data_IF_526715187226
#
_entry.id   IF_526715187226
#
_cell.length_a   1.000
_cell.length_b   1.000
_cell.length_c   1.000
_cell.angle_alpha   90.00
_cell.angle_beta   90.00
_cell.angle_gamma   90.00
#
_symmetry.space_group_name_H-M   'P 1'
#
loop_
_entity.id
_entity.type
_entity.pdbx_description
1 polymer ?
#
# COMPACT_ATOMS: atom_id res chain seq x y z
N UNK A 1 32.00 -14.96 -3.19
CA UNK A 1 32.47 -13.66 -2.82
C UNK A 1 31.67 -12.52 -3.62
N UNK A 2 30.63 -12.25 -2.70
CA UNK A 2 30.00 -10.60 -3.76
C UNK A 2 30.51 -9.96 -3.44
N UNK A 3 31.27 -9.05 -4.41
CA UNK A 3 31.44 -7.51 -4.19
C UNK A 3 30.62 -6.38 -3.48
N UNK A 4 31.01 -6.42 -2.27
CA UNK A 4 30.15 -4.83 -1.95
C UNK A 4 30.43 -3.97 -2.89
N UNK A 5 29.78 -3.42 -3.69
CA UNK A 5 29.60 -2.37 -4.45
C UNK A 5 29.09 -1.19 -3.29
N UNK A 6 30.60 -0.43 -3.00
CA UNK A 6 30.67 0.52 -2.42
C UNK A 6 30.14 1.75 -3.32
N UNK A 7 29.21 2.42 -2.79
CA UNK A 7 28.70 3.66 -3.77
C UNK A 7 29.74 5.06 -3.00
N UNK A 8 30.84 5.06 -3.73
CA UNK A 8 31.87 6.07 -3.67
C UNK A 8 31.18 7.49 -5.00
N UNK A 9 29.80 7.95 -3.81
CA UNK A 9 29.76 9.29 -4.82
C UNK A 9 28.44 9.94 -4.46
N UNK A 10 28.24 10.12 -3.46
CA UNK A 10 27.38 11.71 -3.21
C UNK A 10 27.80 12.75 -2.58
N UNK A 11 28.31 13.62 -3.77
CA UNK A 11 28.99 15.23 -3.27
C UNK A 11 27.82 15.85 -2.07
N UNK A 12 28.20 15.59 -0.97
CA UNK A 12 27.93 16.53 0.53
C UNK A 12 28.37 15.86 1.38
N UNK A 13 29.54 16.08 1.66
CA UNK A 13 30.58 16.03 3.12
C UNK A 13 29.59 15.19 4.12
N UNK A 14 29.48 14.07 4.43
CA UNK A 14 29.02 13.19 5.31
C UNK A 14 28.58 11.74 5.26
N UNK A 15 29.06 10.89 4.19
CA UNK A 15 28.75 9.67 3.99
C UNK A 15 30.06 8.97 3.76
N UNK A 16 30.71 8.67 4.63
CA UNK A 16 31.71 7.63 4.16
C UNK A 16 31.60 6.07 4.93
N UNK A 17 31.42 5.25 3.57
CA UNK A 17 31.13 3.61 3.85
C UNK A 17 29.96 3.73 4.18
N UNK A 18 28.71 3.45 4.11
CA UNK A 18 27.62 3.11 4.55
C UNK A 18 26.60 2.47 3.45
N UNK A 19 25.40 1.54 3.88
CA UNK A 19 24.62 1.16 3.10
C UNK A 19 23.59 1.99 2.15
N UNK A 20 23.20 1.26 1.56
CA UNK A 20 22.51 2.70 0.77
C UNK A 20 20.69 3.16 0.89
N UNK A 21 20.38 2.52 1.84
CA UNK A 21 19.61 2.44 2.56
C UNK A 21 19.55 4.03 3.58
N UNK A 22 20.74 3.86 4.35
CA UNK A 22 21.33 5.31 5.02
C UNK A 22 21.83 6.06 4.14
N UNK A 23 22.18 6.11 2.93
CA UNK A 23 22.18 7.14 2.39
C UNK A 23 20.93 7.92 1.43
N UNK A 24 19.60 6.69 1.05
CA UNK A 24 18.74 7.20 1.09
C UNK A 24 17.76 7.89 2.06
N UNK A 25 17.80 7.09 3.40
CA UNK A 25 17.45 8.24 4.54
C UNK A 25 17.61 9.29 4.55
N UNK A 26 19.23 9.46 4.82
CA UNK A 26 19.83 10.49 4.85
C UNK A 26 18.75 12.28 3.91
N UNK A 27 19.20 11.62 2.62
CA UNK A 27 18.89 12.25 1.46
C UNK A 27 17.10 12.90 2.46
N UNK A 28 16.19 11.97 2.50
CA UNK A 28 15.29 11.87 2.99
C UNK A 28 14.66 13.19 3.69
N UNK A 29 15.96 12.92 4.95
CA UNK A 29 15.92 14.22 6.03
C UNK A 29 15.99 15.55 5.89
N UNK A 30 16.69 15.74 4.94
CA UNK A 30 17.60 16.42 4.55
C UNK A 30 17.04 17.70 3.85
N UNK A 31 15.73 16.92 2.50
CA UNK A 31 14.94 17.47 1.64
C UNK A 31 13.76 16.92 2.60
N UNK A 32 13.32 16.85 3.51
CA UNK A 32 12.20 17.42 4.87
C UNK A 32 10.97 16.59 4.46
N UNK A 33 11.72 14.90 4.09
CA UNK A 33 10.60 14.50 3.03
C UNK A 33 10.34 13.73 3.99
N UNK A 34 8.69 13.65 4.22
CA UNK A 34 8.01 12.16 5.39
C UNK A 34 8.26 10.85 4.80
N UNK A 35 8.90 9.55 5.57
CA UNK A 35 8.86 8.19 5.05
C UNK A 35 8.60 7.54 6.34
N UNK A 36 7.66 7.77 6.69
CA UNK A 36 6.58 6.53 7.36
C UNK A 36 6.17 5.50 7.01
N UNK A 37 5.78 4.69 7.63
CA UNK A 37 5.42 3.44 7.05
C UNK A 37 4.33 3.31 5.24
N UNK A 38 3.53 4.02 5.55
CA UNK A 38 2.16 4.03 4.52
C UNK A 38 3.09 5.19 3.37
N UNK A 39 3.95 5.67 3.50
CA UNK A 39 4.32 7.06 2.59
C UNK A 39 5.10 5.83 1.70
N UNK A 40 5.12 6.59 0.39
CA UNK A 40 5.91 6.58 -1.26
C UNK A 40 7.01 6.82 -0.98
N UNK A 41 7.92 5.91 -1.85
CA UNK A 41 9.19 6.97 -1.79
C UNK A 41 9.89 6.70 -2.86
N UNK A 42 9.04 6.01 -3.87
CA UNK A 42 10.07 5.60 -5.28
C UNK A 42 10.41 7.07 -5.68
N UNK A 43 10.53 8.24 -5.61
CA UNK A 43 10.76 9.56 -6.12
C UNK A 43 12.50 9.27 -5.96
N UNK A 44 12.71 8.47 -4.44
CA UNK A 44 14.27 8.57 -4.11
C UNK A 44 14.68 7.35 -4.40
N UNK A 45 14.19 6.38 -5.20
CA UNK A 45 14.83 5.40 -5.62
C UNK A 45 15.09 5.68 -6.93
N UNK A 46 16.30 5.06 -7.76
CA UNK A 46 16.85 4.95 -8.90
C UNK A 46 16.49 3.29 -9.63
N UNK A 47 17.04 3.40 -10.79
CA UNK A 47 17.19 1.50 -11.63
C UNK A 47 18.18 0.93 -10.59
N UNK A 48 17.98 -0.22 -9.95
CA UNK A 48 19.12 -1.24 -9.13
C UNK A 48 19.12 -0.44 -8.26
N UNK A 49 17.97 0.43 -7.43
CA UNK A 49 18.84 0.23 -5.91
C UNK A 49 17.88 -0.34 -5.17
N UNK A 50 16.87 -1.28 -5.77
CA UNK A 50 15.80 -2.15 -5.24
C UNK A 50 16.79 -3.36 -4.35
N UNK A 51 17.14 -3.94 -5.94
CA UNK A 51 17.72 -5.37 -5.65
C UNK A 51 19.22 -4.98 -4.66
N UNK A 52 19.97 -3.19 -4.51
CA UNK A 52 20.91 -3.61 -3.34
C UNK A 52 20.77 -3.52 -2.04
N UNK A 53 18.40 -2.51 -2.21
CA UNK A 53 18.31 -2.66 -0.53
C UNK A 53 17.59 -4.19 -0.13
N UNK A 54 17.19 -5.07 -1.11
CA UNK A 54 17.14 -6.68 -0.94
C UNK A 54 18.46 -6.94 -0.34
N UNK A 55 19.62 -6.79 -0.96
CA UNK A 55 21.11 -7.60 -0.15
C UNK A 55 20.98 -7.36 1.41
N UNK A 56 21.14 -5.87 1.34
CA UNK A 56 20.99 -4.58 2.62
C UNK A 56 19.80 -5.48 3.79
N UNK A 57 18.86 -5.87 3.71
CA UNK A 57 17.84 -6.20 4.15
C UNK A 57 17.92 -8.14 4.06
N UNK A 58 18.48 -8.49 2.99
CA UNK A 58 18.67 -10.13 3.39
C UNK A 58 19.36 -10.16 4.62
N UNK A 59 21.27 -9.17 4.72
CA UNK A 59 22.00 -10.02 5.62
C UNK A 59 21.36 -9.19 7.16
N UNK A 60 20.29 -7.82 7.54
CA UNK A 60 19.77 -7.83 8.33
C UNK A 60 18.53 -8.79 8.88
N UNK A 61 18.10 -9.51 8.05
CA UNK A 61 17.25 -10.81 7.94
C UNK A 61 18.11 -12.39 8.51
N UNK A 62 19.26 -12.19 7.76
CA UNK A 62 19.99 -12.99 8.44
C UNK A 62 20.60 -12.94 10.36
N UNK A 63 21.01 -11.62 10.55
CA UNK A 63 21.54 -11.58 11.80
C UNK A 63 19.69 -11.51 12.63
N UNK A 64 18.58 -11.43 12.40
CA UNK A 64 17.64 -11.92 12.62
C UNK A 64 17.19 -13.14 13.26
N UNK A 65 17.38 -14.15 12.02
CA UNK A 65 17.34 -15.63 12.06
C UNK A 65 18.46 -16.26 12.95
N UNK A 66 19.62 -15.94 12.63
CA UNK A 66 20.98 -16.05 13.96
C UNK A 66 20.21 -16.04 14.79
N UNK A 67 19.51 -14.68 15.58
CA UNK A 67 19.58 -14.43 17.10
C UNK A 67 18.55 -14.88 17.27
N UNK A 68 17.37 -15.60 16.72
CA UNK A 68 16.32 -16.46 16.84
C UNK A 68 16.90 -17.77 16.73
N UNK A 69 17.98 -17.96 17.07
CA UNK A 69 19.05 -19.57 16.98
C UNK A 69 18.51 -20.29 15.55
N UNK A 70 18.47 -20.10 14.87
CA UNK A 70 17.43 -20.94 13.53
C UNK A 70 19.03 -21.11 12.94
N UNK A 71 19.74 -22.55 12.49
CA UNK A 71 20.40 -22.81 11.50
C UNK A 71 20.14 -23.17 10.49
N UNK A 72 20.62 -21.65 9.62
CA UNK A 72 20.78 -21.35 8.30
C UNK A 72 21.47 -22.12 7.79
N UNK A 73 22.50 -22.66 8.12
CA UNK A 73 23.34 -23.44 7.34
C UNK A 73 23.14 -24.75 7.26
N UNK A 74 22.59 -25.49 8.12
CA UNK A 74 22.08 -26.89 7.88
C UNK A 74 20.39 -27.68 7.71
N UNK A 75 19.87 -26.65 7.74
CA UNK A 75 18.38 -26.80 7.68
C UNK A 75 18.43 -26.19 6.69
N UNK A 76 17.41 -27.15 5.50
CA UNK A 76 17.32 -27.37 3.99
C UNK A 76 16.14 -25.98 4.20
N UNK A 77 15.10 -26.19 5.18
CA UNK A 77 14.28 -25.52 4.56
C UNK A 77 13.99 -24.18 5.14
N UNK A 78 15.24 -23.60 5.99
CA UNK A 78 15.66 -22.22 6.55
C UNK A 78 16.58 -21.87 6.16
N UNK A 79 17.61 -22.36 4.64
CA UNK A 79 18.27 -21.73 3.76
C UNK A 79 17.81 -21.23 2.89
N UNK A 80 18.10 -20.02 2.80
CA UNK A 80 17.99 -18.68 2.02
C UNK A 80 16.29 -18.25 2.18
N UNK A 81 16.01 -18.39 3.71
CA UNK A 81 14.43 -18.03 4.39
C UNK A 81 15.57 -16.16 4.23
N UNK A 82 16.60 -15.34 4.58
CA UNK A 82 16.42 -14.35 4.85
C UNK A 82 16.27 -13.41 3.65
N UNK A 83 16.92 -14.23 2.34
CA UNK A 83 16.09 -13.36 1.19
C UNK A 83 15.18 -13.53 0.54
N UNK A 84 14.83 -14.76 0.85
CA UNK A 84 13.06 -14.60 0.91
C UNK A 84 11.96 -14.01 1.57
N UNK A 85 12.30 -13.53 2.43
CA UNK A 85 11.70 -12.17 3.60
C UNK A 85 12.11 -11.35 2.79
N UNK A 86 13.31 -10.78 2.56
CA UNK A 86 13.66 -9.68 2.09
C UNK A 86 13.02 -9.01 0.68
N UNK A 87 13.01 -10.18 -0.26
CA UNK A 87 12.14 -10.01 -1.65
C UNK A 87 11.39 -9.81 -1.29
N UNK A 88 10.23 -11.05 -0.52
CA UNK A 88 8.45 -10.63 -0.22
C UNK A 88 8.49 -9.29 0.46
N UNK A 89 9.18 -8.61 1.07
CA UNK A 89 9.01 -7.41 1.60
C UNK A 89 9.28 -5.99 0.96
N UNK A 90 10.00 -6.48 -0.56
CA UNK A 90 10.48 -5.30 -0.98
C UNK A 90 9.26 -4.99 -2.36
N UNK A 91 8.64 -6.78 -2.84
CA UNK A 91 8.26 -6.84 -4.49
C UNK A 91 7.22 -7.10 -3.74
N UNK A 92 6.08 -7.79 -2.70
CA UNK A 92 5.21 -8.11 -2.53
C UNK A 92 4.36 -7.05 -1.71
N UNK A 93 4.71 -7.72 -0.48
CA UNK A 93 3.51 -6.97 0.57
C UNK A 93 3.81 -5.40 1.07
N UNK A 94 5.17 -4.76 0.24
CA UNK A 94 5.67 -3.45 0.73
C UNK A 94 6.04 -2.78 -0.31
N UNK A 95 5.47 -3.56 -1.68
CA UNK A 95 6.04 -3.16 -3.26
C UNK A 95 5.39 -1.89 -3.78
N UNK A 96 4.28 -1.48 -3.22
CA UNK A 96 3.71 0.23 -3.48
C UNK A 96 4.44 1.26 -3.02
N UNK A 97 5.22 0.68 -1.59
CA UNK A 97 5.85 2.29 -0.96
C UNK A 97 7.22 2.10 -1.98
N UNK A 98 7.24 1.30 -3.00
CA UNK A 98 8.73 1.75 -3.54
C UNK A 98 8.11 1.30 -5.25
N UNK A 99 7.32 1.26 -5.46
CA UNK A 99 6.56 1.36 -6.66
C UNK A 99 6.33 2.83 -7.32
N UNK A 100 6.00 3.59 -8.57
CA UNK A 100 5.40 4.55 -8.99
C UNK A 100 3.87 4.43 -8.48
N UNK A 101 3.41 5.54 -8.85
CA UNK A 101 1.68 5.47 -8.75
C UNK A 101 1.46 4.27 -10.17
N UNK A 102 0.56 3.97 -10.28
CA UNK A 102 0.17 3.33 -11.24
C UNK A 102 -0.55 4.19 -12.53
N UNK A 103 -0.40 4.12 -13.65
CA UNK A 103 -0.71 5.05 -14.95
C UNK A 103 -2.88 4.91 -14.21
N UNK A 104 -3.00 6.24 -14.49
CA UNK A 104 -4.98 6.22 -14.55
C UNK A 104 -4.79 7.16 -15.65
N UNK A 105 -5.07 6.37 -16.69
CA UNK A 105 -5.60 6.70 -18.11
C UNK A 105 -7.19 7.52 -18.00
N UNK A 106 -7.22 8.56 -18.52
CA UNK A 106 -8.65 9.21 -17.87
C UNK A 106 -9.08 9.57 -19.34
N UNK A 107 -10.89 9.58 -19.27
CA UNK A 107 -11.16 9.78 -20.13
C UNK A 107 -12.11 11.27 -19.95
N UNK A 108 -12.41 11.79 -20.72
CA UNK A 108 -13.28 13.34 -21.29
C UNK A 108 -15.01 12.66 -20.35
N UNK A 109 -15.42 13.73 -19.69
CA UNK A 109 -16.90 13.06 -19.11
C UNK A 109 -17.55 14.57 -19.43
N UNK A 110 -17.17 14.91 -20.42
CA UNK A 110 -18.19 16.23 -20.75
C UNK A 110 -18.77 16.24 -22.14
N UNK A 111 -19.17 14.81 -22.67
CA UNK A 111 -20.19 14.94 -23.39
C UNK A 111 -22.09 15.97 -23.26
N UNK A 112 -22.64 14.88 -24.31
CA UNK A 112 -24.18 15.87 -23.83
C UNK A 112 -24.71 14.79 -23.22
N UNK A 113 -24.27 13.20 -23.07
CA UNK A 113 -24.44 12.14 -22.32
C UNK A 113 -23.45 12.04 -21.23
N UNK A 114 -23.33 13.05 -20.41
CA UNK A 114 -22.24 12.82 -19.40
C UNK A 114 -22.80 12.10 -18.20
N UNK A 115 -21.65 11.21 -17.83
CA UNK A 115 -22.23 9.86 -17.17
C UNK A 115 -22.17 10.60 -15.65
N UNK A 116 -23.72 10.78 -14.85
CA UNK A 116 -23.28 11.37 -13.48
C UNK A 116 -24.18 10.94 -12.32
N UNK A 117 -23.85 9.61 -12.03
CA UNK A 117 -24.10 8.72 -11.54
C UNK A 117 -23.31 8.47 -10.42
N UNK A 118 -23.35 7.37 -9.31
CA UNK A 118 -22.91 6.94 -8.35
C UNK A 118 -22.05 5.54 -8.69
N UNK A 119 -20.58 5.53 -9.01
CA UNK A 119 -20.22 4.54 -9.52
C UNK A 119 -19.28 3.49 -8.59
N UNK A 120 -19.62 2.49 -8.10
CA UNK A 120 -18.36 1.88 -6.96
C UNK A 120 -18.51 0.52 -7.48
N UNK A 121 -17.16 0.59 -6.96
CA UNK A 121 -15.93 -0.50 -7.49
C UNK A 121 -15.56 -1.57 -6.12
N UNK A 122 -15.67 -2.84 -5.97
CA UNK A 122 -15.51 -3.32 -5.13
C UNK A 122 -13.93 -4.03 -5.56
N UNK A 123 -13.07 -3.75 -4.46
CA UNK A 123 -11.28 -4.67 -4.77
C UNK A 123 -11.39 -5.51 -3.96
N UNK A 124 -10.98 -6.16 -3.84
CA UNK A 124 -9.73 -7.03 -2.95
C UNK A 124 -8.43 -6.49 -2.17
N UNK A 125 -8.55 -5.97 -0.79
CA UNK A 125 -6.87 -5.66 -0.72
C UNK A 125 -6.11 -7.00 0.45
N UNK A 126 -5.37 -6.67 0.00
CA UNK A 126 -3.91 -7.29 0.74
C UNK A 126 -2.66 -6.39 1.21
N UNK A 127 -2.88 -6.12 2.75
CA UNK A 127 -2.57 -4.83 2.95
C UNK A 127 -1.44 -5.83 3.79
N UNK A 128 -0.38 -4.82 4.66
CA UNK A 128 -0.02 -5.66 6.13
C UNK A 128 -0.07 -4.34 6.78
N UNK A 129 -0.56 -4.79 8.08
CA UNK A 129 -0.47 -4.05 9.35
C UNK A 129 0.98 -3.45 9.94
N UNK A 130 1.41 -1.95 9.94
CA UNK A 130 2.46 -1.97 10.34
C UNK A 130 3.05 -1.65 11.91
N UNK A 131 2.28 -2.24 12.43
CA UNK A 131 2.77 -2.06 13.98
C UNK A 131 3.43 -3.89 14.19
N UNK A 132 2.58 -4.55 13.38
CA UNK A 132 3.86 -6.12 14.10
C UNK A 132 3.81 -7.18 12.78
N UNK A 133 3.86 -6.35 11.68
CA UNK A 133 3.76 -6.58 9.91
C UNK A 133 2.91 -8.31 10.22
N UNK A 134 2.35 -8.04 10.32
CA UNK A 134 1.05 -9.18 10.13
C UNK A 134 -0.13 -9.14 9.26
N UNK A 135 -0.53 -9.75 8.06
CA UNK A 135 -1.56 -9.83 6.91
C UNK A 135 -2.83 -9.08 7.18
N UNK A 136 -3.09 -7.97 6.75
CA UNK A 136 -4.63 -7.46 6.92
C UNK A 136 -4.97 -8.00 4.99
N UNK A 137 -6.20 -8.97 5.53
CA UNK A 137 -7.00 -9.16 4.03
C UNK A 137 -8.14 -8.96 4.29
N UNK A 138 -8.89 -8.02 2.95
CA UNK A 138 -10.17 -8.33 3.18
C UNK A 138 -10.87 -6.97 1.67
N UNK A 139 -11.49 -6.24 1.84
CA UNK A 139 -12.24 -5.62 0.75
C UNK A 139 -12.73 -4.35 0.87
N UNK A 140 -12.03 -2.99 -0.17
CA UNK A 140 -12.36 -1.91 -0.25
C UNK A 140 -13.50 -1.94 -1.43
N UNK A 141 -14.86 -0.88 -0.56
CA UNK A 141 -15.94 -0.42 -1.72
C UNK A 141 -15.66 1.05 -1.94
N UNK A 142 -15.59 1.82 -3.07
CA UNK A 142 -14.86 2.86 -3.49
C UNK A 142 -16.12 3.21 -4.74
N UNK A 143 -17.10 4.23 -3.85
CA UNK A 143 -17.53 5.00 -4.70
C UNK A 143 -17.37 6.42 -4.93
N UNK A 144 -17.55 6.84 -6.14
CA UNK A 144 -17.15 7.88 -7.00
C UNK A 144 -18.13 8.80 -7.47
N UNK A 145 -18.69 9.84 -7.49
CA UNK A 145 -19.25 10.55 -8.38
C UNK A 145 -18.71 11.48 -9.27
N UNK A 146 -18.93 10.83 -10.87
CA UNK A 146 -17.78 11.41 -11.75
C UNK A 146 -17.96 12.92 -12.02
N UNK A 147 -16.61 13.60 -11.99
CA UNK A 147 -16.77 14.85 -12.28
C UNK A 147 -16.21 14.87 -13.93
N UNK A 148 -15.51 15.99 -14.19
CA UNK A 148 -15.03 16.28 -15.69
C UNK A 148 -14.58 14.76 -16.38
N UNK A 149 -13.74 13.99 -15.73
CA UNK A 149 -13.20 12.72 -15.97
C UNK A 149 -13.60 11.41 -15.53
N UNK A 150 -13.55 10.50 -15.98
CA UNK A 150 -13.14 9.01 -15.99
C UNK A 150 -12.09 8.17 -16.10
N UNK A 151 -12.03 7.37 -15.57
CA UNK A 151 -11.21 6.44 -15.36
C UNK A 151 -11.13 5.02 -15.67
N UNK A 152 -10.72 3.70 -16.58
CA UNK A 152 -10.88 2.92 -16.60
C UNK A 152 -10.54 2.05 -15.53
N UNK A 153 -12.17 1.14 -15.40
CA UNK A 153 -12.68 0.62 -13.96
C UNK A 153 -11.53 -0.21 -13.32
N UNK A 154 -10.66 -0.90 -14.08
CA UNK A 154 -9.34 -1.20 -13.26
C UNK A 154 -8.31 -0.72 -12.82
N UNK A 155 -8.02 0.80 -13.12
CA UNK A 155 -7.44 1.68 -12.08
C UNK A 155 -7.60 1.76 -11.30
N UNK A 156 -8.71 1.90 -10.41
CA UNK A 156 -9.53 1.44 -8.92
C UNK A 156 -9.08 0.67 -8.36
N UNK A 157 -8.97 -0.30 -8.73
CA UNK A 157 -8.44 -1.60 -8.20
C UNK A 157 -6.63 -1.91 -8.03
N UNK A 158 -6.45 -0.97 -9.14
CA UNK A 158 -4.80 -0.85 -9.07
C UNK A 158 -4.29 -0.01 -8.60
N UNK A 159 -5.12 1.13 -7.85
CA UNK A 159 -4.61 2.32 -7.31
C UNK A 159 -5.04 1.88 -5.77
N UNK A 160 -6.25 0.69 -5.35
CA UNK A 160 -6.31 0.62 -4.12
C UNK A 160 -5.15 -0.66 -3.51
N UNK A 161 -4.53 -1.62 -4.32
CA UNK A 161 -3.55 -2.34 -4.15
C UNK A 161 -2.60 -1.84 -4.08
N UNK A 162 -1.93 -0.46 -4.73
CA UNK A 162 -0.74 0.04 -4.63
C UNK A 162 -0.57 0.38 -2.68
N UNK A 163 -1.58 1.41 -2.93
CA UNK A 163 -2.38 1.92 -1.78
C UNK A 163 -1.86 0.79 -0.37
N UNK A 164 -2.65 -0.33 -0.57
CA UNK A 164 -2.87 -1.35 0.17
C UNK A 164 -0.82 -1.75 0.59
N UNK A 165 -0.33 -1.77 -0.68
CA UNK A 165 1.27 -2.27 -0.30
C UNK A 165 2.18 -1.29 0.33
N UNK A 166 1.75 -1.01 0.85
CA UNK A 166 2.58 0.08 1.72
C UNK A 166 3.03 -0.38 3.35
N UNK A 167 2.41 -1.08 3.84
CA UNK A 167 2.53 -1.16 5.05
C UNK A 167 1.80 -0.27 6.08
N UNK A 168 0.74 -0.05 6.05
CA UNK A 168 0.03 1.20 6.79
C UNK A 168 -0.91 0.82 7.63
N UNK A 169 -1.68 1.64 8.74
CA UNK A 169 -2.88 1.53 9.41
C UNK A 169 -4.16 1.36 8.46
N UNK A 170 -4.99 0.71 8.70
CA UNK A 170 -6.52 0.57 7.69
C UNK A 170 -6.96 1.67 7.60
N UNK A 171 -7.41 3.06 8.77
CA UNK A 171 -7.77 4.19 8.60
C UNK A 171 -6.68 5.14 7.70
N UNK A 172 -5.23 5.10 7.97
CA UNK A 172 -4.74 5.60 7.02
C UNK A 172 -4.79 5.27 5.65
N UNK A 173 -5.23 3.97 5.06
CA UNK A 173 -5.00 3.29 3.80
C UNK A 173 -6.51 3.49 3.19
N UNK A 174 -7.24 3.92 3.91
CA UNK A 174 -8.95 4.62 3.67
C UNK A 174 -8.51 6.18 2.91
N UNK A 175 -8.05 7.11 3.50
CA UNK A 175 -7.48 7.93 3.27
C UNK A 175 -6.79 8.36 2.09
N UNK A 176 -5.66 7.29 2.21
CA UNK A 176 -4.79 7.24 0.81
C UNK A 176 -5.45 6.39 -0.23
N UNK A 177 -6.44 5.62 -0.45
CA UNK A 177 -7.27 5.38 -1.27
C UNK A 177 -8.01 6.16 -1.87
N UNK A 178 -8.29 7.47 -0.90
CA UNK A 178 -9.52 8.38 -1.28
C UNK A 178 -8.84 9.18 -1.96
N UNK A 179 -7.13 9.82 -1.32
CA UNK A 179 -6.72 10.76 -2.06
C UNK A 179 -6.45 10.35 -3.37
N UNK A 180 -5.61 9.47 -3.66
CA UNK A 180 -5.29 8.89 -4.94
C UNK A 180 -5.95 8.66 -6.08
N UNK A 181 -7.51 8.27 -6.25
CA UNK A 181 -8.47 8.24 -6.72
C UNK A 181 -9.19 9.68 -6.87
N UNK A 182 -9.30 10.64 -6.18
CA UNK A 182 -9.47 12.07 -5.87
C UNK A 182 -8.92 12.65 -7.23
N UNK A 183 -7.54 12.38 -6.95
CA UNK A 183 -6.10 13.03 -7.82
C UNK A 183 -6.43 12.13 -9.53
N UNK A 184 -7.28 11.35 -9.37
CA UNK A 184 -6.83 10.51 -11.03
C UNK A 184 -8.15 11.00 -11.46
N UNK A 185 -9.45 11.43 -11.09
CA UNK A 185 -10.35 11.45 -11.69
C UNK A 185 -11.22 13.17 -11.42
N UNK A 186 -10.35 13.93 -10.40
CA UNK A 186 -10.65 15.52 -10.44
C UNK A 186 -11.94 15.61 -9.44
N UNK A 187 -12.21 14.26 -9.07
CA UNK A 187 -13.43 14.50 -8.25
C UNK A 187 -13.42 15.37 -7.00
N UNK A 188 -14.17 15.51 -6.07
CA UNK A 188 -14.17 15.71 -5.21
C UNK A 188 -14.99 15.24 -3.87
N UNK A 189 -16.30 14.13 -5.01
CA UNK A 189 -16.96 13.45 -4.34
C UNK A 189 -16.61 11.99 -4.57
N UNK A 190 -15.90 11.70 -3.10
CA UNK A 190 -15.96 9.88 -2.94
C UNK A 190 -15.99 9.40 -1.59
N UNK A 191 -16.91 8.22 -1.64
CA UNK A 191 -16.72 7.43 -0.39
C UNK A 191 -15.55 6.20 -0.62
N UNK A 192 -15.05 5.85 0.19
CA UNK A 192 -14.03 4.27 0.50
C UNK A 192 -14.79 3.97 1.78
N UNK A 193 -14.68 2.74 1.75
CA UNK A 193 -15.39 1.28 2.93
C UNK A 193 -14.56 0.73 2.63
N UNK A 194 -13.65 0.01 4.10
CA UNK A 194 -12.53 -0.86 3.92
C UNK A 194 -13.38 -1.65 4.91
N UNK A 195 -13.26 -3.31 4.79
CA UNK A 195 -13.34 -4.17 5.52
C UNK A 195 -12.52 -5.25 5.56
N UNK A 196 -11.94 -5.62 6.49
CA UNK A 196 -10.77 -6.40 6.44
C UNK A 196 -10.38 -7.49 8.09
N UNK A 197 -10.00 -8.09 8.00
CA UNK A 197 -9.16 -8.76 9.06
C UNK A 197 -7.98 -8.68 9.39
N UNK A 198 -6.95 -8.38 10.44
CA UNK A 198 -6.14 -8.20 10.76
C UNK A 198 -4.99 -9.29 11.37
N UNK A 199 -4.29 -10.16 11.05
CA UNK A 199 -3.40 -11.47 11.49
C UNK A 199 -2.99 -10.73 12.79
N UNK A 200 -2.56 -9.73 12.82
CA UNK A 200 -1.78 -9.06 13.98
C UNK A 200 -2.91 -9.37 15.74
N UNK A 201 -4.09 -9.37 15.27
CA UNK A 201 -5.71 -9.89 16.31
C UNK A 201 -5.74 -11.07 16.01
N UNK A 202 -6.28 -11.80 15.09
CA UNK A 202 -5.94 -13.32 15.03
C UNK A 202 -5.23 -14.23 15.21
N UNK A 203 -3.75 -14.02 14.46
CA UNK A 203 -3.25 -15.24 14.92
C UNK A 203 -1.80 -14.54 15.76
N UNK A 204 -1.86 -13.74 17.12
CA UNK A 204 -1.30 -13.74 17.95
C UNK A 204 -1.70 -12.55 18.92
N UNK A 205 -1.49 -12.55 19.97
CA UNK A 205 -1.79 -11.48 21.11
C UNK A 205 -2.93 -11.60 21.70
N UNK A 206 -4.09 -10.85 21.20
CA UNK A 206 -5.68 -11.58 22.08
C UNK A 206 -6.05 -12.40 21.23
N UNK A 207 -5.85 -13.33 20.31
CA UNK A 207 -6.36 -14.06 19.16
C UNK A 207 -7.52 -14.27 18.91
N UNK A 208 -8.41 -13.04 18.67
CA UNK A 208 -9.44 -12.53 18.27
C UNK A 208 -10.11 -13.09 16.88
N UNK A 209 -10.16 -14.49 16.62
CA UNK A 209 -10.05 -15.04 15.54
C UNK A 209 -11.50 -14.43 14.42
N UNK A 210 -12.14 -13.86 15.53
CA UNK A 210 -13.32 -13.67 14.57
C UNK A 210 -13.69 -11.83 14.61
N UNK A 211 -12.99 -11.27 14.74
CA UNK A 211 -12.52 -9.74 14.64
C UNK A 211 -12.52 -9.52 13.34
N UNK A 212 -13.48 -8.40 12.60
CA UNK A 212 -13.86 -7.53 11.77
C UNK A 212 -13.44 -6.42 12.19
N UNK A 213 -12.28 -5.20 11.19
CA UNK A 213 -12.45 -4.21 10.93
C UNK A 213 -13.45 -3.50 10.36
N UNK A 214 -13.69 -2.38 10.39
CA UNK A 214 -14.71 -1.67 9.27
C UNK A 214 -14.34 -0.16 9.06
N UNK A 215 -13.68 0.29 8.10
CA UNK A 215 -13.10 2.02 8.43
C UNK A 215 -13.71 2.73 6.74
N UNK A 216 -14.57 4.07 7.15
CA UNK A 216 -15.19 4.85 6.38
C UNK A 216 -14.32 6.03 6.05
N UNK A 217 -14.60 6.59 4.94
CA UNK A 217 -13.93 7.74 4.39
C UNK A 217 -15.05 8.38 3.24
N UNK A 218 -15.82 9.12 3.57
CA UNK A 218 -16.62 10.31 3.16
C UNK A 218 -16.30 11.38 2.77
N UNK A 219 -16.00 11.69 1.83
CA UNK A 219 -15.62 13.58 1.31
C UNK A 219 -16.60 14.32 0.20
N UNK A 220 -17.32 15.50 -0.25
CA UNK A 220 -18.12 16.08 -0.36
C UNK A 220 -19.26 15.24 -0.84
N UNK A 221 -20.04 15.11 -1.52
CA UNK A 221 -21.63 14.89 -1.26
C UNK A 221 -21.65 13.53 -0.77
N UNK A 222 -20.81 12.35 -0.95
CA UNK A 222 -20.92 11.22 0.45
C UNK A 222 -21.04 11.65 1.88
N UNK A 223 -20.62 12.94 1.90
CA UNK A 223 -20.45 12.97 3.50
C UNK A 223 -21.47 14.17 3.87
N UNK A 224 -21.75 14.88 3.09
CA UNK A 224 -22.85 16.48 2.99
C UNK A 224 -24.04 15.70 2.78
N UNK A 225 -24.00 15.07 1.88
CA UNK A 225 -25.63 14.63 1.43
C UNK A 225 -25.85 13.28 2.23
N UNK A 226 -27.73 13.45 2.96
CA UNK A 226 -28.01 12.05 3.26
C UNK A 226 -28.09 10.63 2.33
N UNK A 227 -29.21 11.28 1.24
CA UNK A 227 -29.19 10.33 0.22
C UNK A 227 -28.40 9.97 -0.80
N UNK A 228 -27.22 10.09 -1.07
CA UNK A 228 -25.88 10.26 -1.54
C UNK A 228 -24.95 9.11 -0.83
N UNK A 229 -25.04 9.24 0.88
CA UNK A 229 -24.77 8.38 1.49
C UNK A 229 -25.25 7.09 1.86
N UNK A 230 -26.71 7.34 1.56
CA UNK A 230 -27.42 5.96 1.89
C UNK A 230 -27.28 5.31 0.64
N UNK A 231 -27.50 5.92 -0.47
CA UNK A 231 -27.04 5.09 -1.98
C UNK A 231 -25.86 4.55 -1.70
N UNK A 232 -24.68 4.93 -1.33
CA UNK A 232 -23.45 4.22 -1.10
C UNK A 232 -23.36 3.35 -0.60
N UNK A 233 -24.12 3.12 0.87
CA UNK A 233 -24.08 1.71 1.64
C UNK A 233 -25.35 0.94 1.30
N UNK A 234 -26.38 1.34 0.72
CA UNK A 234 -26.91 0.59 -0.43
C UNK A 234 -26.00 -0.92 -1.47
N UNK A 235 -25.49 0.47 -2.20
CA UNK A 235 -24.67 -0.36 -3.36
C UNK A 235 -23.58 -1.67 -2.91
N UNK A 236 -23.53 -1.24 -1.25
CA UNK A 236 -22.16 -1.73 -0.82
C UNK A 236 -23.34 -3.30 -0.62
N UNK A 237 -24.11 -3.30 0.29
CA UNK A 237 -25.04 -4.12 0.66
C UNK A 237 -25.18 -5.27 -0.82
N UNK A 238 -26.12 -4.75 -1.39
CA UNK A 238 -26.25 -5.42 -2.87
C UNK A 238 -25.29 -6.11 -3.37
N UNK A 239 -23.85 -5.30 -2.89
CA UNK A 239 -22.81 -5.93 -3.40
C UNK A 239 -22.23 -7.11 -3.02
N UNK A 240 -22.47 -7.03 -1.76
CA UNK A 240 -22.16 -8.25 -0.44
C UNK A 240 -22.78 -9.60 -0.75
N UNK A 241 -24.11 -9.23 -0.87
CA UNK A 241 -25.64 -10.57 -1.11
C UNK A 241 -25.14 -10.78 -2.29
N UNK A 242 -24.70 -10.25 -3.42
CA UNK A 242 -24.06 -10.97 -4.72
C UNK A 242 -22.95 -11.64 -5.15
N UNK A 243 -22.12 -11.23 -4.20
CA UNK A 243 -20.50 -11.74 -4.38
C UNK A 243 -20.46 -13.20 -3.84
N UNK A 244 -20.06 -13.79 -4.31
CA UNK A 244 -19.57 -15.84 -4.45
C UNK A 244 -18.93 -15.58 -2.97
N UNK A 245 -19.09 -16.55 -2.27
CA UNK A 245 -18.03 -16.89 -1.04
C UNK A 245 -16.69 -17.25 -0.96
#
# INVERSE_FOLDING_TARGET
MTESVTYNNIDDKGYEEGYLGDAIRFKMKRDKKRFWAGDNISDYLHEGDREILINEATEAFEKVLDTLLIDRENDPNSKGTARRLAKMYFNEIMGGRYDPAPDATAFPNDTEERYEGMLVVRSELRSMCSHHHQPVSGVAYIGIIAANKLIGLSKYTRIAQWCARRGTLQEELCNDIAREIMKATDSENIGVYIQATHGCCENRGIMAHSSLTQTTVLKGAFKDDPGTKKEFFDNIKMQQEFSPR
#
